data_IF_583815579184
#
_entry.id   IF_583815579184
#
_cell.length_a   1.000
_cell.length_b   1.000
_cell.length_c   1.000
_cell.angle_alpha   90.00
_cell.angle_beta   90.00
_cell.angle_gamma   90.00
#
_symmetry.space_group_name_H-M   'P 1'
#
loop_
_entity.id
_entity.type
_entity.pdbx_description
1 polymer ?
#
# COMPACT_ATOMS: atom_id res chain seq x y z
N UNK A 1 21.89 -16.29 23.91
CA UNK A 1 21.46 -14.75 24.37
C UNK A 1 22.47 -14.05 23.03
N UNK A 2 21.66 -14.23 21.79
CA UNK A 2 22.72 -13.13 21.05
C UNK A 2 21.23 -12.08 19.99
N UNK A 3 21.01 -11.50 20.35
CA UNK A 3 20.17 -10.57 19.64
C UNK A 3 20.94 -9.49 18.27
N UNK A 4 20.41 -10.39 17.48
CA UNK A 4 20.40 -10.43 15.93
C UNK A 4 19.32 -9.40 15.58
N UNK A 5 18.74 -8.72 15.82
CA UNK A 5 17.83 -7.58 14.91
C UNK A 5 17.96 -6.68 14.77
N UNK A 6 19.07 -6.58 13.08
CA UNK A 6 19.23 -5.10 12.35
C UNK A 6 17.88 -4.74 12.59
N UNK A 7 18.22 -3.21 12.91
CA UNK A 7 17.22 -2.35 12.71
C UNK A 7 17.09 -2.15 11.25
N UNK A 8 16.55 -3.07 10.43
CA UNK A 8 16.06 -2.43 8.39
C UNK A 8 14.84 -1.47 9.08
N UNK A 9 14.75 -0.87 10.04
CA UNK A 9 13.33 0.24 10.52
C UNK A 9 13.77 1.23 9.97
N UNK A 10 14.13 1.89 8.85
CA UNK A 10 14.36 3.33 8.22
C UNK A 10 14.29 3.82 7.18
N UNK A 11 12.76 3.22 6.32
CA UNK A 11 12.50 3.72 5.24
C UNK A 11 11.49 3.15 4.56
N UNK A 12 10.80 2.44 5.58
CA UNK A 12 9.53 2.30 5.49
C UNK A 12 8.26 3.18 5.73
N UNK A 13 7.48 3.50 4.41
CA UNK A 13 6.38 4.59 5.00
C UNK A 13 5.44 3.59 5.26
N UNK A 14 5.08 3.68 6.63
CA UNK A 14 3.53 4.06 7.75
C UNK A 14 2.36 2.93 6.55
N UNK A 15 2.08 3.80 5.80
CA UNK A 15 0.70 4.24 4.95
C UNK A 15 1.19 2.86 3.64
N UNK A 16 2.43 2.40 3.51
CA UNK A 16 2.52 1.42 2.12
C UNK A 16 2.14 -0.10 3.27
N UNK A 17 2.47 -0.51 4.52
CA UNK A 17 2.37 -0.94 5.28
C UNK A 17 0.37 -1.59 5.13
N UNK A 18 0.09 -0.32 5.93
CA UNK A 18 -1.17 0.30 6.24
C UNK A 18 -2.15 -0.32 4.88
N UNK A 19 -2.00 -0.32 4.18
CA UNK A 19 -2.17 -0.21 2.24
C UNK A 19 -2.26 -2.25 2.15
N UNK A 20 -1.06 -2.66 2.36
CA UNK A 20 -0.69 -3.84 2.39
C UNK A 20 -1.86 -4.38 3.09
N UNK A 21 -1.53 -4.26 4.24
CA UNK A 21 -3.21 -4.74 5.53
C UNK A 21 -4.09 -4.77 5.01
N UNK A 22 -4.28 -4.06 4.25
CA UNK A 22 -6.04 -3.65 3.78
C UNK A 22 -6.04 -4.05 2.74
N UNK A 23 -5.22 -4.38 1.58
CA UNK A 23 -5.66 -5.22 0.23
C UNK A 23 -5.65 -6.78 0.89
N UNK A 24 -4.33 -7.24 1.70
CA UNK A 24 -4.51 -8.20 1.87
C UNK A 24 -6.08 -9.02 2.79
N UNK A 25 -6.12 -8.30 4.08
CA UNK A 25 -7.14 -8.40 4.71
C UNK A 25 -8.60 -8.40 3.61
N UNK A 26 -8.67 -7.57 2.66
CA UNK A 26 -9.59 -7.75 1.76
C UNK A 26 -10.05 -8.92 0.86
N UNK A 27 -8.67 -9.89 1.60
CA UNK A 27 -8.54 -10.87 0.21
C UNK A 27 -8.34 -10.72 -1.35
N UNK A 28 -7.62 -9.74 -1.43
CA UNK A 28 -7.77 -9.08 -2.76
C UNK A 28 -6.08 -9.20 -3.40
N UNK A 29 -5.95 -9.37 -4.52
CA UNK A 29 -4.73 -8.93 -5.23
C UNK A 29 -4.56 -7.72 -5.76
N UNK A 30 -3.38 -6.88 -5.84
CA UNK A 30 -2.67 -6.18 -6.25
C UNK A 30 -3.74 -5.42 -7.77
N UNK A 31 -3.55 -6.24 -8.42
CA UNK A 31 -4.57 -5.44 -9.58
C UNK A 31 -5.70 -5.46 -9.44
N UNK A 32 -6.41 -6.27 -8.68
CA UNK A 32 -7.98 -6.48 -8.43
C UNK A 32 -7.77 -5.15 -7.29
N UNK A 33 -7.54 -4.81 -6.09
CA UNK A 33 -7.06 -3.49 -5.37
C UNK A 33 -7.31 -2.34 -6.36
N UNK A 34 -6.14 -1.76 -7.69
CA UNK A 34 -6.31 -1.54 -8.30
C UNK A 34 -7.04 -0.71 -8.82
N UNK A 35 -7.88 -2.05 -9.46
CA UNK A 35 -9.35 -1.77 -10.07
C UNK A 35 -10.41 -0.97 -9.15
N UNK A 36 -10.47 -1.48 -8.11
CA UNK A 36 -11.14 -1.44 -6.83
C UNK A 36 -10.99 0.48 -6.58
N UNK A 37 -9.99 0.45 -6.19
CA UNK A 37 -9.17 1.96 -5.88
C UNK A 37 -9.83 2.93 -6.56
N UNK A 38 -8.98 2.54 -8.02
CA UNK A 38 -9.06 3.38 -8.72
C UNK A 38 -10.74 3.86 -9.28
N UNK A 39 -11.83 2.85 -8.92
CA UNK A 39 -13.01 2.97 -9.41
C UNK A 39 -13.73 4.48 -8.67
N UNK A 40 -13.52 4.33 -7.85
CA UNK A 40 -13.59 5.91 -6.35
C UNK A 40 -13.27 6.59 -6.19
N UNK A 41 -11.97 6.62 -6.99
CA UNK A 41 -11.12 7.91 -6.84
C UNK A 41 -11.56 8.94 -7.57
N UNK A 42 -12.05 9.90 -6.81
CA UNK A 42 -12.11 11.51 -7.35
C UNK A 42 -10.93 12.40 -7.96
N UNK A 43 -9.44 11.90 -8.00
CA UNK A 43 -8.61 12.59 -8.61
C UNK A 43 -8.22 11.41 -9.78
N UNK A 44 -7.14 11.69 -10.48
CA UNK A 44 -6.55 10.92 -11.50
C UNK A 44 -6.27 9.58 -10.79
N UNK A 45 -6.46 8.76 -11.78
CA UNK A 45 -6.48 6.94 -11.63
C UNK A 45 -5.27 6.77 -11.19
N UNK A 46 -4.15 6.00 -10.56
CA UNK A 46 -3.20 5.38 -10.48
C UNK A 46 -2.36 4.70 -11.54
N UNK A 47 -1.65 4.88 -12.45
CA UNK A 47 -1.04 3.35 -13.11
C UNK A 47 -0.50 2.42 -11.86
N UNK A 48 -0.56 1.07 -12.97
CA UNK A 48 -0.39 -0.09 -12.59
C UNK A 48 1.46 0.14 -12.21
N UNK A 49 2.27 0.62 -12.97
CA UNK A 49 3.45 0.88 -12.89
C UNK A 49 3.61 1.81 -10.91
N UNK A 50 2.61 2.65 -10.83
CA UNK A 50 2.74 3.21 -9.81
C UNK A 50 2.35 2.85 -8.58
N UNK A 51 1.44 1.87 -8.94
CA UNK A 51 0.53 1.34 -8.11
C UNK A 51 1.58 -0.16 -7.39
N UNK A 52 2.51 -0.96 -8.02
CA UNK A 52 3.07 -1.93 -7.97
C UNK A 52 4.31 -0.66 -6.80
N UNK A 53 4.86 0.26 -7.04
CA UNK A 53 5.65 1.37 -6.59
C UNK A 53 5.52 0.97 -4.95
N UNK A 54 4.23 1.12 -4.72
CA UNK A 54 3.74 0.97 -3.34
C UNK A 54 4.42 0.04 -2.49
N UNK A 55 3.64 -1.28 -3.76
CA UNK A 55 4.42 -2.73 -3.03
C UNK A 55 5.65 -3.17 -2.51
N UNK A 56 6.48 -2.18 -3.49
CA UNK A 56 7.88 -2.56 -3.55
C UNK A 56 8.58 -2.37 -2.41
N UNK A 57 9.87 -2.99 -1.99
CA UNK A 57 10.96 -2.93 -1.08
C UNK A 57 11.01 -1.45 -0.86
N UNK A 58 11.48 -1.07 0.26
CA UNK A 58 11.88 0.35 0.85
C UNK A 58 13.53 0.59 0.29
N UNK A 59 13.78 1.37 0.07
CA UNK A 59 15.22 1.33 -0.80
C UNK A 59 15.82 0.83 -1.81
N UNK A 60 14.70 0.61 -2.74
CA UNK A 60 14.61 0.21 -4.19
C UNK A 60 14.01 1.70 -5.10
N UNK A 61 14.59 1.79 -5.95
CA UNK A 61 14.42 3.17 -7.01
C UNK A 61 12.94 3.17 -7.88
N UNK A 62 12.33 2.08 -7.66
CA UNK A 62 11.27 1.90 -7.94
C UNK A 62 9.87 2.21 -6.60
N UNK A 63 10.34 1.78 -5.16
CA UNK A 63 9.78 2.19 -4.11
C UNK A 63 9.26 3.88 -4.12
N UNK A 64 8.26 3.93 -3.99
CA UNK A 64 7.29 4.88 -3.78
C UNK A 64 6.25 4.97 -2.67
N UNK A 65 6.31 6.38 -1.42
CA UNK A 65 5.78 6.51 0.18
C UNK A 65 4.42 6.87 -1.23
N UNK A 66 3.30 5.74 -0.09
CA UNK A 66 1.77 6.33 -0.40
C UNK A 66 1.74 7.47 0.84
N UNK A 67 0.86 8.28 0.30
CA UNK A 67 0.30 9.59 0.64
C UNK A 67 -0.53 9.32 1.48
N UNK A 68 -0.78 10.03 2.85
CA UNK A 68 -1.76 10.35 3.96
C UNK A 68 -3.43 10.30 3.24
N UNK A 69 -3.68 10.93 2.17
CA UNK A 69 -4.65 11.51 1.27
C UNK A 69 -5.04 10.30 0.66
N UNK A 70 -4.31 9.09 0.00
CA UNK A 70 -4.43 8.24 -0.84
C UNK A 70 -5.21 6.97 0.41
N UNK A 71 -4.19 7.23 1.89
CA UNK A 71 -4.52 6.16 2.14
C UNK A 71 -6.37 6.16 2.72
N UNK A 72 -6.59 7.73 3.21
CA UNK A 72 -7.75 7.93 3.60
C UNK A 72 -8.72 6.99 2.61
N UNK A 73 -8.48 7.45 0.93
CA UNK A 73 -9.22 6.78 0.14
C UNK A 73 -9.34 5.33 0.49
N UNK A 74 -7.87 4.59 0.78
CA UNK A 74 -8.14 3.09 0.52
C UNK A 74 -8.55 2.31 1.77
N UNK A 75 -8.55 2.86 2.61
CA UNK A 75 -9.68 2.68 4.08
C UNK A 75 -10.79 2.68 3.64
N UNK A 76 -11.59 3.61 2.99
CA UNK A 76 -12.52 4.02 2.70
C UNK A 76 -13.29 2.50 1.07
N UNK A 77 -12.03 2.51 0.98
CA UNK A 77 -12.62 0.98 -0.45
C UNK A 77 -12.80 -0.11 0.16
N UNK A 78 -11.59 0.15 1.32
CA UNK A 78 -10.90 -1.32 1.44
C UNK A 78 -11.25 -1.98 2.69
N UNK A 79 -11.79 -0.91 4.08
CA UNK A 79 -12.00 -1.31 4.99
C UNK A 79 -13.18 -1.52 5.42
N UNK A 80 -14.61 -1.92 4.25
CA UNK A 80 -15.80 -2.28 4.37
C UNK A 80 -15.79 -3.74 3.83
N UNK A 81 -14.30 -4.14 2.88
CA UNK A 81 -14.05 -5.85 2.56
C UNK A 81 -13.27 -6.44 3.82
N UNK A 82 -12.87 -5.68 4.40
CA UNK A 82 -11.21 -6.69 5.60
C UNK A 82 -12.50 -7.84 6.51
N UNK A 83 -11.87 -9.23 6.10
CA UNK A 83 -12.43 -10.14 6.89
C UNK A 83 -11.66 -10.52 8.07
#
# INVERSE_FOLDING_TARGET
>A
MVCMNTDSASNANPNNERLRSLVTGAGLTQPAALVLFNREIKVRPLSESTWKGYFCTPGTARYRGFAPELLAHAEKVFGPLQK
#
